data_IF_762302250207
#
_entry.id   IF_762302250207
#
_cell.length_a   1.000
_cell.length_b   1.000
_cell.length_c   1.000
_cell.angle_alpha   90.00
_cell.angle_beta   90.00
_cell.angle_gamma   90.00
#
_symmetry.space_group_name_H-M   'P 1'
#
loop_
_entity.id
_entity.type
_entity.pdbx_description
1 polymer ?
#
# COMPACT_ATOMS: atom_id res chain seq x y z
N UNK A 1 24.94 -10.31 11.82
CA UNK A 1 24.23 -10.88 11.32
C UNK A 1 23.12 -10.25 11.07
N UNK A 2 22.41 -10.24 9.73
CA UNK A 2 21.56 -9.33 9.25
C UNK A 2 19.98 -10.79 9.18
N UNK A 3 19.32 -9.70 9.96
CA UNK A 3 18.04 -10.43 9.99
C UNK A 3 16.98 -9.48 9.34
N UNK A 4 16.58 -9.54 7.63
CA UNK A 4 15.42 -9.10 7.67
C UNK A 4 14.06 -9.50 7.96
N UNK A 5 13.19 -8.81 8.42
CA UNK A 5 11.87 -9.13 8.66
C UNK A 5 11.40 -8.12 8.18
N UNK A 6 10.13 -9.04 7.09
CA UNK A 6 8.96 -8.10 6.75
C UNK A 6 7.72 -9.02 6.70
N UNK A 7 6.69 -8.42 6.99
CA UNK A 7 5.35 -8.49 7.53
C UNK A 7 4.05 -7.93 6.86
N UNK A 8 3.40 -8.62 6.13
CA UNK A 8 2.02 -8.15 5.38
C UNK A 8 0.83 -8.69 6.66
N UNK A 9 0.08 -7.56 6.02
CA UNK A 9 -1.52 -7.23 7.10
C UNK A 9 -2.48 -6.83 6.23
N UNK A 10 -3.73 -7.13 6.57
CA UNK A 10 -4.71 -7.19 5.73
C UNK A 10 -5.93 -6.91 7.49
N UNK A 11 -6.71 -5.63 7.28
CA UNK A 11 -7.49 -5.45 7.92
C UNK A 11 -9.05 -5.00 7.28
N UNK A 12 -10.13 -5.44 8.52
CA UNK A 12 -11.37 -5.11 8.15
C UNK A 12 -11.90 -5.05 9.44
N UNK A 13 -12.03 -3.39 9.35
CA UNK A 13 -13.34 -3.14 10.97
C UNK A 13 -14.49 -3.32 10.57
N UNK A 14 -15.25 -3.59 11.70
CA UNK A 14 -16.48 -3.68 12.28
C UNK A 14 -16.70 -2.60 13.50
N UNK A 15 -17.07 -1.47 13.79
CA UNK A 15 -17.81 -0.64 14.83
C UNK A 15 -18.96 -1.32 15.11
N UNK A 16 -19.20 -1.13 16.62
CA UNK A 16 -20.41 -1.19 17.42
C UNK A 16 -20.03 -0.31 18.38
N UNK A 17 -20.55 0.65 19.04
CA UNK A 17 -21.00 1.66 19.75
C UNK A 17 -21.91 1.47 21.28
N UNK A 18 -21.30 1.48 22.17
CA UNK A 18 -22.29 1.93 23.16
C UNK A 18 -21.82 2.98 24.12
N UNK A 19 -22.31 4.12 24.68
CA UNK A 19 -22.08 5.16 25.67
C UNK A 19 -22.21 4.42 26.93
N UNK A 20 -21.19 4.83 28.36
CA UNK A 20 -21.53 5.08 29.34
C UNK A 20 -20.94 6.12 30.10
N UNK A 21 -21.73 6.86 30.72
CA UNK A 21 -21.01 8.29 31.49
C UNK A 21 -19.98 7.84 32.76
N UNK A 22 -18.93 7.92 33.10
CA UNK A 22 -18.06 7.56 33.86
C UNK A 22 -17.54 8.50 34.40
N UNK A 23 -17.83 9.35 35.97
CA UNK A 23 -17.44 10.09 37.06
C UNK A 23 -16.04 10.45 36.78
N UNK A 24 -15.17 11.58 36.42
CA UNK A 24 -13.70 11.74 36.06
C UNK A 24 -13.44 12.12 37.65
N UNK A 25 -12.73 10.78 38.48
CA UNK A 25 -11.16 11.06 39.51
C UNK A 25 -10.50 11.60 38.46
N UNK A 26 -9.94 12.69 38.89
CA UNK A 26 -8.50 13.52 38.25
C UNK A 26 -7.65 13.17 39.36
N UNK A 27 -7.07 12.00 38.83
CA UNK A 27 -5.60 12.04 39.43
C UNK A 27 -5.11 12.46 38.53
N UNK A 28 -4.12 13.31 38.72
CA UNK A 28 -2.68 13.92 38.44
C UNK A 28 -1.80 13.09 38.20
N UNK A 29 -1.99 12.09 37.74
CA UNK A 29 -0.73 11.70 37.56
C UNK A 29 0.57 12.46 36.64
N UNK A 30 1.29 13.08 37.06
CA UNK A 30 2.31 13.37 36.43
C UNK A 30 3.28 12.32 35.36
N UNK A 31 2.40 12.77 33.57
CA UNK A 31 3.00 12.02 32.90
C UNK A 31 4.31 11.72 32.91
N UNK A 32 5.17 11.17 33.21
CA UNK A 32 6.93 11.04 33.54
C UNK A 32 7.24 11.12 32.26
N UNK A 33 7.78 12.19 31.47
CA UNK A 33 8.22 12.11 29.78
C UNK A 33 8.96 11.00 30.00
N UNK A 34 8.72 10.11 28.98
CA UNK A 34 9.69 8.88 28.72
C UNK A 34 11.21 9.67 28.68
N UNK A 35 12.31 8.71 29.61
CA UNK A 35 13.61 9.59 29.19
C UNK A 35 14.24 9.83 27.86
N UNK A 36 14.28 11.05 27.60
CA UNK A 36 15.01 11.74 26.10
C UNK A 36 16.40 11.13 26.21
N UNK A 37 17.01 10.61 25.21
CA UNK A 37 18.25 10.82 25.44
C UNK A 37 19.00 11.63 25.63
N UNK A 38 20.39 11.22 26.33
CA UNK A 38 20.99 12.23 27.07
C UNK A 38 21.71 13.33 25.86
N UNK A 39 21.56 14.91 26.19
CA UNK A 39 21.93 15.55 25.14
C UNK A 39 23.68 15.85 25.18
N UNK A 40 24.06 16.16 24.37
CA UNK A 40 23.66 15.96 22.60
C UNK A 40 24.53 14.27 22.26
N UNK A 41 24.47 13.74 21.71
CA UNK A 41 25.26 12.58 21.03
C UNK A 41 25.22 13.08 19.54
N UNK A 42 26.72 13.17 19.56
CA UNK A 42 27.60 14.07 18.01
C UNK A 42 27.11 13.07 17.11
N UNK A 43 26.41 13.89 16.29
CA UNK A 43 25.93 13.45 14.42
C UNK A 43 24.61 12.69 14.15
N UNK A 44 23.87 12.98 16.05
CA UNK A 44 22.46 12.32 15.55
C UNK A 44 21.63 13.32 15.42
N UNK A 45 22.30 14.47 15.16
CA UNK A 45 20.95 15.65 14.02
C UNK A 45 20.89 15.34 12.64
N UNK A 46 21.55 14.16 12.04
CA UNK A 46 21.69 14.11 10.56
C UNK A 46 19.90 13.04 10.35
N UNK A 47 19.06 13.51 9.64
CA UNK A 47 18.14 12.90 8.97
C UNK A 47 18.48 11.17 8.59
N UNK A 48 17.44 10.53 8.72
CA UNK A 48 17.19 9.30 8.09
C UNK A 48 17.33 8.87 6.72
N UNK A 49 18.31 8.20 6.02
CA UNK A 49 19.00 7.64 5.04
C UNK A 49 17.50 7.07 4.31
N UNK A 50 16.51 7.91 3.68
CA UNK A 50 15.69 6.80 2.61
C UNK A 50 15.63 6.65 1.34
N UNK A 51 15.27 5.38 1.07
CA UNK A 51 15.40 4.88 -0.17
C UNK A 51 14.14 3.92 -0.50
N UNK A 52 13.47 3.89 -1.72
CA UNK A 52 12.28 3.90 -2.12
C UNK A 52 12.90 2.31 -3.86
N UNK A 53 12.91 1.21 -3.27
CA UNK A 53 12.59 0.35 -4.66
C UNK A 53 11.86 0.01 -5.09
N UNK A 54 11.56 0.16 -6.98
CA UNK A 54 10.00 0.32 -7.11
C UNK A 54 9.97 -1.04 -8.28
N UNK A 55 8.91 -0.94 -9.21
CA UNK A 55 8.81 -2.27 -9.93
C UNK A 55 7.44 -1.99 -10.43
N UNK A 56 6.80 -2.58 -11.88
CA UNK A 56 5.63 -3.00 -12.10
C UNK A 56 6.23 -4.21 -12.95
N UNK A 57 5.09 -4.96 -12.76
CA UNK A 57 5.25 -6.49 -13.07
C UNK A 57 4.80 -6.33 -14.50
N UNK A 58 4.57 -7.13 -15.16
CA UNK A 58 4.26 -7.30 -16.56
C UNK A 58 2.37 -7.81 -16.79
N UNK A 59 1.96 -7.21 -17.48
CA UNK A 59 0.32 -7.95 -17.30
C UNK A 59 0.68 -9.19 -17.90
N UNK A 60 -0.08 -10.51 -17.55
CA UNK A 60 -0.31 -11.52 -17.58
C UNK A 60 -1.51 -12.29 -17.94
N UNK A 61 -2.05 -12.18 -19.26
CA UNK A 61 -3.45 -12.27 -20.08
C UNK A 61 -4.04 -13.93 -19.25
N UNK A 62 -5.40 -14.43 -19.19
CA UNK A 62 -5.67 -15.18 -18.84
C UNK A 62 -6.71 -15.52 -19.68
N UNK A 63 -7.52 -16.66 -20.27
CA UNK A 63 -8.39 -16.91 -21.04
C UNK A 63 -9.13 -18.34 -20.22
N UNK A 64 -8.96 -18.75 -18.85
CA UNK A 64 -9.45 -20.01 -18.72
C UNK A 64 -10.52 -19.61 -17.48
N UNK A 65 -11.83 -18.69 -17.44
CA UNK A 65 -12.49 -17.84 -16.57
C UNK A 65 -13.83 -17.56 -17.63
N UNK A 66 -14.92 -18.41 -17.74
CA UNK A 66 -16.20 -17.57 -18.01
C UNK A 66 -16.94 -16.38 -17.58
N UNK A 67 -17.38 -15.82 -18.58
CA UNK A 67 -17.95 -14.67 -18.37
C UNK A 67 -18.86 -14.63 -16.93
N UNK A 68 -19.46 -15.79 -16.42
CA UNK A 68 -20.01 -15.55 -15.11
C UNK A 68 -18.88 -15.96 -13.78
N UNK A 69 -17.95 -16.24 -14.53
CA UNK A 69 -16.69 -16.28 -13.18
C UNK A 69 -16.19 -14.68 -13.01
N UNK A 70 -16.19 -14.18 -14.33
CA UNK A 70 -15.91 -12.35 -13.88
C UNK A 70 -16.69 -11.91 -13.65
N UNK A 71 -18.09 -12.01 -13.67
CA UNK A 71 -19.15 -11.10 -13.74
C UNK A 71 -19.28 -10.61 -11.73
N UNK A 72 -19.47 -9.87 -11.43
CA UNK A 72 -19.70 -9.36 -10.07
C UNK A 72 -21.33 -8.79 -9.49
N UNK A 73 -22.14 -9.25 -8.88
CA UNK A 73 -23.25 -9.18 -8.92
C UNK A 73 -23.97 -9.77 -10.37
N UNK A 74 -24.78 -8.33 -10.33
CA UNK A 74 -25.62 -8.55 -11.53
C UNK A 74 -25.20 -8.20 -12.74
N UNK A 75 -24.01 -7.37 -13.05
CA UNK A 75 -22.96 -6.81 -13.66
C UNK A 75 -22.07 -8.05 -15.14
N UNK A 76 -22.68 -8.21 -15.97
CA UNK A 76 -22.22 -9.80 -16.37
C UNK A 76 -20.99 -8.60 -17.22
N UNK A 77 -19.59 -8.98 -16.47
CA UNK A 77 -18.03 -8.98 -17.36
C UNK A 77 -17.36 -9.90 -18.32
N UNK A 78 -17.60 -9.15 -19.32
CA UNK A 78 -16.28 -9.68 -20.23
C UNK A 78 -15.18 -10.09 -20.43
N UNK A 79 -14.20 -9.16 -19.69
CA UNK A 79 -13.04 -8.96 -18.89
C UNK A 79 -12.96 -8.54 -17.39
N UNK A 80 -12.15 -8.89 -17.23
CA UNK A 80 -11.77 -8.02 -15.79
C UNK A 80 -9.87 -7.76 -15.55
N UNK A 81 -9.55 -6.86 -15.12
CA UNK A 81 -7.93 -6.47 -14.63
C UNK A 81 -7.86 -6.59 -13.27
N UNK A 82 -7.13 -6.88 -12.66
CA UNK A 82 -6.70 -7.52 -11.31
C UNK A 82 -5.15 -7.15 -11.20
N UNK A 83 -5.21 -5.82 -10.37
CA UNK A 83 -3.99 -5.35 -9.85
C UNK A 83 -3.44 -5.34 -8.65
N UNK A 84 -2.99 -5.86 -8.21
CA UNK A 84 -1.99 -5.99 -6.80
C UNK A 84 -0.58 -5.15 -6.60
N UNK A 85 -0.70 -4.52 -5.68
CA UNK A 85 0.58 -3.40 -5.53
C UNK A 85 0.98 -4.05 -3.86
N UNK A 86 2.25 -3.98 -3.48
CA UNK A 86 2.91 -3.85 -2.08
C UNK A 86 3.74 -3.18 -1.95
N UNK A 87 3.90 -2.66 -0.62
CA UNK A 87 5.06 -2.16 0.51
C UNK A 87 5.43 -2.89 1.30
N UNK A 88 6.44 -3.06 1.12
CA UNK A 88 7.18 -3.56 1.89
C UNK A 88 8.68 -2.60 2.90
N UNK A 89 8.33 -2.78 3.93
CA UNK A 89 9.88 -1.33 4.71
C UNK A 89 10.65 -2.24 5.72
N UNK A 90 11.66 -1.41 5.67
CA UNK A 90 12.25 -2.44 6.05
C UNK A 90 13.83 -0.94 7.00
N UNK A 91 13.58 -1.08 8.34
CA UNK A 91 14.53 -0.22 8.98
C UNK A 91 16.18 -0.46 9.78
N UNK A 92 17.18 0.13 9.75
CA UNK A 92 18.00 0.37 10.71
C UNK A 92 18.50 1.39 11.82
N UNK A 93 19.06 1.13 13.15
CA UNK A 93 18.89 1.95 13.85
C UNK A 93 20.46 2.14 14.61
N UNK A 94 20.84 3.16 14.90
CA UNK A 94 21.94 3.23 15.46
C UNK A 94 21.62 3.48 16.80
N UNK A 95 22.31 2.81 17.43
CA UNK A 95 22.27 1.89 18.95
C UNK A 95 23.17 2.86 20.21
N UNK A 96 22.86 3.30 21.17
CA UNK A 96 23.67 3.65 22.07
C UNK A 96 23.39 3.40 23.59
N UNK A 97 24.13 2.15 24.10
CA UNK A 97 23.91 1.53 25.70
C UNK A 97 24.02 2.98 26.41
N UNK A 98 22.99 2.98 27.08
CA UNK A 98 22.90 3.66 28.81
C UNK A 98 22.75 2.98 29.89
N UNK A 99 23.51 2.85 30.19
CA UNK A 99 23.51 2.46 31.94
C UNK A 99 22.43 2.57 32.79
N UNK A 100 21.71 1.38 33.47
CA UNK A 100 22.19 0.35 33.62
C UNK A 100 21.61 -0.75 32.65
N UNK A 101 20.32 -0.19 31.67
CA UNK A 101 19.93 -1.61 31.10
C UNK A 101 18.92 -0.95 30.29
N UNK A 102 19.26 0.43 29.48
CA UNK A 102 18.45 0.84 28.36
C UNK A 102 19.22 1.23 27.47
N UNK A 103 19.01 1.80 26.17
CA UNK A 103 19.43 2.22 25.11
C UNK A 103 18.94 3.52 24.16
N UNK A 104 19.85 4.19 23.63
CA UNK A 104 19.24 5.22 22.79
C UNK A 104 19.58 4.56 21.09
N UNK A 105 18.07 4.88 20.89
CA UNK A 105 17.62 4.09 19.51
C UNK A 105 17.93 6.05 18.65
N UNK A 106 18.80 5.87 17.40
CA UNK A 106 17.99 6.98 16.20
C UNK A 106 17.84 6.09 15.26
N UNK A 107 16.93 6.67 14.60
CA UNK A 107 16.47 6.18 12.71
C UNK A 107 17.41 6.35 12.12
N UNK A 108 18.66 5.30 11.58
CA UNK A 108 19.86 5.44 10.48
C UNK A 108 19.40 5.26 9.12
N UNK A 109 18.46 4.65 8.63
CA UNK A 109 17.82 3.73 7.43
C UNK A 109 16.68 3.55 7.34
N UNK A 110 15.41 3.49 6.28
CA UNK A 110 14.72 3.53 5.51
C UNK A 110 14.83 2.92 4.63
N UNK A 111 14.54 1.57 4.44
CA UNK A 111 14.42 1.05 3.07
C UNK A 111 12.65 0.47 2.79
N UNK A 112 12.71 1.25 1.78
CA UNK A 112 11.35 0.64 0.99
C UNK A 112 11.45 -0.07 -0.31
N UNK A 113 10.24 -0.76 -0.66
CA UNK A 113 9.91 -1.26 -1.59
C UNK A 113 8.60 -1.15 -2.00
N UNK A 114 7.94 -0.39 -2.86
CA UNK A 114 6.69 -0.37 -3.00
C UNK A 114 6.55 -0.79 -5.37
N UNK A 115 6.19 -1.95 -5.10
CA UNK A 115 5.57 -2.07 -6.51
C UNK A 115 4.10 -2.70 -6.76
N UNK A 116 3.78 -2.72 -8.16
CA UNK A 116 2.87 -3.71 -8.79
C UNK A 116 3.50 -4.79 -9.00
N UNK A 117 3.00 -5.97 -8.20
CA UNK A 117 3.55 -7.37 -8.10
C UNK A 117 2.43 -7.98 -9.02
N UNK A 118 1.68 -8.07 -9.18
CA UNK A 118 0.49 -8.71 -10.07
C UNK A 118 -0.39 -7.88 -10.85
N UNK A 119 -0.37 -7.97 -12.37
CA UNK A 119 -1.05 -7.72 -13.06
C UNK A 119 -1.84 -8.85 -13.52
N UNK A 120 -2.81 -9.16 -13.51
CA UNK A 120 -3.48 -10.37 -14.48
C UNK A 120 -4.55 -9.90 -15.25
N UNK A 121 -5.45 -9.64 -16.57
CA UNK A 121 -5.99 -9.74 -17.44
C UNK A 121 -6.75 -10.98 -17.70
N UNK A 122 -7.86 -11.20 -17.28
CA UNK A 122 -8.69 -12.04 -17.50
C UNK A 122 -9.84 -12.11 -18.61
N UNK A 123 -9.94 -12.38 -19.75
CA UNK A 123 -10.92 -12.42 -20.90
C UNK A 123 -11.90 -13.58 -20.98
N UNK A 124 -13.11 -13.19 -20.90
CA UNK A 124 -13.73 -14.57 -20.87
C UNK A 124 -13.20 -15.44 -22.06
N UNK A 125 -13.50 -16.40 -21.55
CA UNK A 125 -13.52 -17.65 -22.59
C UNK A 125 -14.04 -18.02 -23.41
N UNK A 126 -15.42 -17.64 -23.80
CA UNK A 126 -16.25 -17.55 -24.80
C UNK A 126 -15.86 -16.47 -26.04
N UNK A 127 -15.10 -15.95 -25.40
CA UNK A 127 -14.46 -14.68 -26.49
C UNK A 127 -13.24 -15.24 -27.07
N UNK A 128 -13.58 -16.25 -28.23
CA UNK A 128 -12.33 -16.87 -28.64
C UNK A 128 -11.42 -16.36 -29.33
N UNK A 129 -9.81 -16.11 -28.57
CA UNK A 129 -8.72 -15.52 -29.20
C UNK A 129 -8.41 -15.36 -30.64
N UNK A 130 -8.49 -14.17 -31.11
CA UNK A 130 -8.20 -13.58 -32.78
C UNK A 130 -9.71 -13.38 -33.14
N UNK A 131 -11.23 -13.26 -32.47
CA UNK A 131 -12.12 -12.67 -32.66
C UNK A 131 -12.26 -11.22 -32.58
N UNK A 132 -13.14 -10.89 -32.82
CA UNK A 132 -13.41 -9.47 -32.62
C UNK A 132 -13.93 -9.06 -31.39
N UNK A 133 -14.32 -9.84 -30.56
CA UNK A 133 -15.01 -9.55 -29.51
C UNK A 133 -13.43 -9.92 -28.58
N UNK A 134 -13.21 -10.89 -28.43
CA UNK A 134 -11.59 -10.95 -27.86
C UNK A 134 -10.75 -9.20 -27.96
N UNK A 135 -10.50 -8.65 -28.93
CA UNK A 135 -9.62 -7.87 -29.37
C UNK A 135 -9.97 -6.39 -28.61
N UNK A 136 -11.76 -6.65 -28.85
CA UNK A 136 -12.14 -5.48 -28.26
C UNK A 136 -12.52 -5.35 -26.46
N UNK A 137 -12.62 -6.35 -25.90
CA UNK A 137 -12.19 -6.90 -24.60
C UNK A 137 -11.55 -6.41 -24.12
N UNK A 138 -9.84 -7.40 -24.60
CA UNK A 138 -8.55 -7.10 -24.36
C UNK A 138 -7.81 -5.56 -24.53
N UNK A 139 -8.70 -4.61 -25.50
CA UNK A 139 -7.77 -3.73 -25.37
C UNK A 139 -9.04 -2.59 -24.33
N UNK A 140 -10.56 -2.97 -23.99
CA UNK A 140 -11.04 -2.01 -22.62
C UNK A 140 -9.91 -2.42 -21.38
N UNK A 141 -9.65 -3.95 -21.38
CA UNK A 141 -9.16 -4.06 -20.26
C UNK A 141 -7.29 -3.50 -20.10
N UNK A 142 -6.67 -3.28 -21.15
CA UNK A 142 -5.32 -2.61 -21.22
C UNK A 142 -6.01 -1.10 -20.74
N UNK A 143 -7.02 -1.07 -20.93
CA UNK A 143 -7.12 0.59 -20.14
C UNK A 143 -6.76 0.25 -19.03
N UNK A 144 -7.97 -0.56 -18.26
CA UNK A 144 -7.08 -0.59 -16.75
C UNK A 144 -6.36 -0.65 -16.50
N UNK A 145 -5.77 -1.67 -16.90
CA UNK A 145 -3.59 -1.61 -17.05
C UNK A 145 -2.98 -0.16 -16.81
N UNK A 146 -3.29 0.63 -18.09
CA UNK A 146 -2.93 1.69 -18.30
C UNK A 146 -3.08 2.58 -17.05
N UNK A 147 -4.82 2.64 -16.44
CA UNK A 147 -5.05 3.25 -15.41
C UNK A 147 -4.04 2.82 -14.12
N UNK A 148 -4.09 1.58 -14.29
CA UNK A 148 -2.79 1.67 -12.46
C UNK A 148 -1.41 1.57 -12.75
N UNK A 149 -0.73 1.38 -14.03
CA UNK A 149 0.45 1.99 -14.35
C UNK A 149 0.60 3.11 -14.60
N UNK A 150 0.03 3.79 -14.88
CA UNK A 150 0.56 5.98 -14.37
C UNK A 150 -0.42 6.13 -13.66
N UNK A 151 -1.67 5.47 -12.78
CA UNK A 151 -1.48 6.30 -11.53
C UNK A 151 -0.42 6.10 -10.49
N UNK A 152 0.29 4.27 -10.13
CA UNK A 152 1.29 4.42 -9.68
C UNK A 152 2.56 5.20 -9.83
N UNK A 153 2.90 5.38 -11.63
CA UNK A 153 3.82 6.36 -11.20
C UNK A 153 3.36 8.01 -11.36
N UNK A 154 2.63 8.35 -11.11
CA UNK A 154 1.97 9.47 -10.80
C UNK A 154 2.33 9.90 -9.28
N UNK A 155 1.81 8.41 -8.30
CA UNK A 155 2.07 8.70 -7.20
C UNK A 155 2.88 8.52 -6.58
N UNK A 156 3.91 7.97 -6.91
CA UNK A 156 5.73 7.34 -6.51
C UNK A 156 5.82 8.70 -6.14
N UNK A 157 6.00 9.76 -6.71
CA UNK A 157 6.87 10.72 -5.98
C UNK A 157 6.49 11.27 -4.45
N UNK A 158 5.15 11.22 -4.82
CA UNK A 158 4.17 12.00 -3.32
C UNK A 158 4.16 10.14 -2.42
N UNK A 159 4.61 9.17 -2.27
CA UNK A 159 4.75 8.36 -1.83
C UNK A 159 6.04 8.39 -1.20
N UNK A 160 7.29 8.74 -1.65
CA UNK A 160 8.28 8.55 -1.08
C UNK A 160 9.08 9.77 -0.56
N UNK A 161 8.02 11.32 -0.99
CA UNK A 161 7.83 12.21 0.02
C UNK A 161 7.58 12.11 1.42
N UNK A 162 6.19 11.13 1.23
CA UNK A 162 5.51 10.81 2.35
C UNK A 162 6.22 10.10 3.34
N UNK A 163 6.84 9.14 3.10
CA UNK A 163 7.86 7.87 3.72
C UNK A 163 8.96 8.58 4.46
N UNK A 164 9.70 9.93 3.51
CA UNK A 164 10.47 10.52 3.85
C UNK A 164 10.62 11.88 4.96
N UNK A 165 9.27 12.03 4.64
CA UNK A 165 8.99 12.81 5.63
C UNK A 165 8.34 12.39 7.15
N UNK A 166 7.89 11.01 7.34
CA UNK A 166 7.48 10.33 8.69
C UNK A 166 8.87 9.91 9.04
N UNK A 167 9.87 9.71 8.36
CA UNK A 167 11.40 9.05 9.03
C UNK A 167 11.99 10.02 9.01
N UNK A 168 11.77 11.60 8.92
CA UNK A 168 12.84 12.65 9.35
C UNK A 168 11.62 13.27 10.85
N UNK A 169 10.29 13.03 10.75
CA UNK A 169 10.21 13.35 12.06
C UNK A 169 9.98 12.23 13.17
N UNK A 170 10.65 10.72 12.94
CA UNK A 170 11.13 9.92 14.24
C UNK A 170 12.25 10.58 14.81
N UNK A 171 12.16 11.07 16.28
CA UNK A 171 13.43 11.53 16.95
C UNK A 171 13.84 10.38 17.44
N UNK A 172 15.83 10.69 17.66
CA UNK A 172 15.68 9.73 18.74
C UNK A 172 14.77 10.01 19.89
N UNK A 173 15.06 8.10 20.79
CA UNK A 173 14.56 7.76 21.76
C UNK A 173 14.83 7.13 23.05
N UNK A 174 14.84 6.67 23.86
CA UNK A 174 15.30 5.82 25.17
C UNK A 174 14.30 4.49 24.83
N UNK A 175 14.89 3.31 25.27
CA UNK A 175 14.16 2.17 25.41
C UNK A 175 14.97 1.35 26.07
N UNK A 176 13.99 0.57 26.81
CA UNK A 176 14.57 -0.91 27.68
C UNK A 176 14.32 -2.32 26.54
N UNK A 177 13.74 -1.67 25.46
CA UNK A 177 12.88 -3.08 24.84
C UNK A 177 14.29 -3.34 23.58
N UNK A 178 13.79 -4.58 23.44
CA UNK A 178 15.18 -4.94 22.69
C UNK A 178 14.87 -4.79 21.37
N UNK A 179 16.39 -4.92 20.28
CA UNK A 179 16.60 -4.11 19.14
C UNK A 179 15.24 -4.89 17.83
N UNK A 180 14.82 -5.67 18.05
CA UNK A 180 13.65 -6.65 17.18
C UNK A 180 12.49 -5.97 17.38
N UNK A 181 12.20 -5.52 18.60
CA UNK A 181 10.43 -4.86 19.32
C UNK A 181 10.98 -3.63 18.60
N UNK A 182 12.02 -2.93 19.02
CA UNK A 182 12.47 -1.67 18.23
C UNK A 182 12.19 -1.16 16.86
N UNK A 183 12.73 -2.35 15.99
CA UNK A 183 12.99 -1.78 14.45
C UNK A 183 11.31 -2.22 13.99
N UNK A 184 10.92 -3.27 14.60
CA UNK A 184 8.94 -3.63 14.00
C UNK A 184 8.24 -2.66 14.55
N UNK A 185 8.61 -1.85 15.53
CA UNK A 185 7.63 -0.58 16.41
C UNK A 185 7.67 0.54 14.91
N UNK A 186 8.79 0.53 14.40
CA UNK A 186 9.48 1.84 13.96
C UNK A 186 8.82 1.57 12.36
N UNK A 187 9.00 0.30 12.16
CA UNK A 187 8.01 -0.21 10.79
C UNK A 187 6.33 0.13 10.99
N UNK A 188 6.24 -0.51 11.62
CA UNK A 188 4.39 -0.33 11.70
C UNK A 188 4.50 0.86 11.76
N UNK A 189 5.54 1.90 12.79
CA UNK A 189 4.82 3.40 12.63
C UNK A 189 4.94 3.99 11.35
N UNK A 190 6.00 3.69 10.50
CA UNK A 190 5.96 3.88 9.03
C UNK A 190 5.02 4.00 8.51
N UNK A 191 4.55 2.77 8.55
CA UNK A 191 3.72 1.90 7.29
C UNK A 191 2.04 2.92 8.35
N UNK A 192 1.97 2.95 9.16
CA UNK A 192 0.48 3.78 9.75
C UNK A 192 0.58 5.45 9.16
N UNK A 193 1.81 6.04 9.13
CA UNK A 193 2.18 7.28 8.35
C UNK A 193 1.78 7.67 7.13
N UNK A 194 2.29 5.91 6.64
CA UNK A 194 1.93 6.28 4.63
C UNK A 194 0.82 5.39 4.61
N UNK A 195 -0.20 5.18 4.90
CA UNK A 195 -1.97 4.66 5.36
C UNK A 195 -2.51 5.78 4.40
N UNK A 196 -2.70 7.04 4.77
CA UNK A 196 -3.47 8.00 4.19
C UNK A 196 -2.82 8.01 2.83
N UNK A 197 -1.72 8.07 1.85
CA UNK A 197 -0.89 8.51 1.28
C UNK A 197 -1.33 6.60 0.30
N UNK A 198 -1.30 6.13 1.15
CA UNK A 198 -1.66 4.90 0.07
C UNK A 198 -3.28 4.58 -0.08
N UNK A 199 -3.83 4.81 0.57
CA UNK A 199 -5.61 5.41 0.50
C UNK A 199 -5.71 5.92 -0.27
N UNK A 200 -4.63 7.05 -0.56
CA UNK A 200 -5.30 8.26 -1.96
C UNK A 200 -5.24 7.35 -3.22
N UNK A 201 -3.82 6.88 -3.47
CA UNK A 201 -3.76 5.99 -4.37
C UNK A 201 -4.75 4.79 -4.67
N UNK A 202 -5.15 4.19 -3.90
CA UNK A 202 -6.16 3.36 -4.06
C UNK A 202 -7.40 4.01 -4.49
N UNK A 203 -8.18 5.27 -4.07
CA UNK A 203 -9.17 5.77 -4.16
C UNK A 203 -8.98 6.24 -5.64
N UNK A 204 -8.07 6.88 -6.20
CA UNK A 204 -7.44 7.38 -7.72
C UNK A 204 -8.30 6.37 -8.53
N UNK A 205 -7.10 5.21 -8.44
CA UNK A 205 -7.52 3.92 -9.24
C UNK A 205 -9.01 3.44 -9.30
N UNK A 206 -9.72 3.32 -8.07
CA UNK A 206 -11.14 3.10 -7.94
C UNK A 206 -11.68 4.06 -9.16
N UNK A 207 -11.49 5.53 -8.35
CA UNK A 207 -12.30 6.32 -9.18
C UNK A 207 -11.91 6.35 -11.12
N UNK A 208 -10.86 6.47 -11.33
CA UNK A 208 -10.59 6.19 -12.54
C UNK A 208 -11.06 4.94 -13.66
N UNK A 209 -10.70 4.22 -12.57
CA UNK A 209 -11.93 2.53 -13.49
C UNK A 209 -12.90 2.63 -13.59
N UNK A 210 -13.69 3.14 -12.37
CA UNK A 210 -15.41 3.64 -12.32
C UNK A 210 -15.67 4.64 -13.95
N UNK A 211 -14.66 5.91 -13.97
CA UNK A 211 -14.97 6.50 -15.27
C UNK A 211 -14.98 5.49 -16.70
N UNK A 212 -13.78 4.64 -16.75
CA UNK A 212 -14.14 3.47 -18.39
C UNK A 212 -15.29 2.79 -17.73
N UNK A 213 -15.66 1.89 -16.50
CA UNK A 213 -16.37 1.26 -16.36
C UNK A 213 -18.33 1.77 -16.63
N UNK A 214 -18.45 2.56 -17.33
CA UNK A 214 -19.55 2.77 -17.59
C UNK A 214 -20.81 2.21 -18.22
N UNK A 215 -21.39 1.98 -18.30
CA UNK A 215 -22.78 1.60 -18.97
C UNK A 215 -22.75 1.83 -20.49
N UNK A 216 -22.33 3.43 -20.89
CA UNK A 216 -21.82 3.60 -21.97
C UNK A 216 -20.78 3.29 -22.29
N UNK A 217 -19.62 2.98 -21.84
CA UNK A 217 -18.21 2.43 -22.41
C UNK A 217 -18.63 1.16 -23.00
N UNK A 218 -19.60 -0.06 -21.94
CA UNK A 218 -19.69 -1.52 -22.27
C UNK A 218 -20.73 -1.47 -23.66
N UNK A 219 -21.32 -0.68 -24.06
CA UNK A 219 -22.40 0.10 -24.81
C UNK A 219 -21.89 0.23 -26.11
N UNK A 220 -20.83 1.01 -25.89
CA UNK A 220 -19.60 1.30 -26.93
C UNK A 220 -18.88 0.04 -27.47
N UNK A 221 -18.55 -0.98 -26.50
CA UNK A 221 -17.30 -1.67 -27.26
C UNK A 221 -18.49 -2.50 -27.44
N UNK A 222 -19.57 -3.09 -27.12
CA UNK A 222 -20.00 -4.34 -27.49
C UNK A 222 -20.73 -3.56 -29.12
N UNK A 223 -20.70 -2.22 -29.82
CA UNK A 223 -21.07 -1.75 -30.75
C UNK A 223 -19.89 -2.12 -32.05
N UNK A 224 -18.81 -2.43 -31.09
CA UNK A 224 -17.63 -2.73 -31.90
C UNK A 224 -17.34 -4.05 -33.05
N UNK A 225 -18.29 -4.67 -32.51
CA UNK A 225 -18.22 -5.89 -33.19
C UNK A 225 -19.64 -6.15 -33.57
N UNK A 226 -20.00 -7.22 -35.15
CA UNK A 226 -20.92 -7.66 -35.59
C UNK A 226 -21.56 -8.62 -34.86
N UNK A 227 -20.90 -9.60 -34.03
CA UNK A 227 -21.49 -11.37 -33.18
C UNK A 227 -20.84 -10.88 -32.10
N UNK A 228 -21.35 -11.31 -31.10
CA UNK A 228 -20.39 -11.31 -29.52
C UNK A 228 -21.36 -12.69 -29.18
N UNK A 229 -20.48 -13.45 -28.42
CA UNK A 229 -20.68 -14.94 -27.73
C UNK A 229 -21.83 -14.25 -26.70
N UNK A 230 -22.45 -14.91 -26.49
CA UNK A 230 -23.85 -15.34 -25.74
C UNK A 230 -23.38 -15.73 -24.47
#
# INVERSE_FOLDING_TARGET
>A
MKGSASVLAHYRLVAKGLSMAAVALAWAGTAEAAPACPPPIQGWERPAIVTLDTGKAQPVYRHDRTVNDLSVGVLRRQGLTNVQTQLQLSVEVEIVPVPPQSACYRLKTVKGRWQIINIEVFIAFEHQPGSCSYTATRDHENQHVAVAQTTYDAHLPVVTAALTSAANRVRPFQSVRDDGTITNNLVKQLQAELAPTLAAYEAEIKRRNGDLDTPGSYREVASRCKVWPK
#
